data_IF_001661955473
#
_entry.id   IF_001661955473
#
_cell.length_a   1.000
_cell.length_b   1.000
_cell.length_c   1.000
_cell.angle_alpha   90.00
_cell.angle_beta   90.00
_cell.angle_gamma   90.00
#
_symmetry.space_group_name_H-M   'P 1'
#
loop_
_entity.id
_entity.type
_entity.pdbx_description
1 polymer ?
#
# COMPACT_ATOMS: atom_id res chain seq x y z
N UNK A 1 -3.75 -15.10 -11.96
CA UNK A 1 -3.27 -16.53 -10.83
C UNK A 1 -3.43 -15.88 -9.04
N UNK A 2 -4.30 -16.50 -8.70
CA UNK A 2 -4.61 -16.07 -7.47
C UNK A 2 -4.44 -17.58 -6.79
N UNK A 3 -3.57 -16.95 -5.65
CA UNK A 3 -2.46 -17.85 -4.65
C UNK A 3 -3.29 -17.41 -3.31
N UNK A 4 -3.54 -18.39 -2.33
CA UNK A 4 -3.63 -18.16 -0.75
C UNK A 4 -2.66 -18.72 -0.31
N UNK A 5 -2.20 -17.91 1.21
CA UNK A 5 -1.13 -18.33 2.41
C UNK A 5 -1.97 -18.10 3.61
N UNK A 6 -1.37 -18.92 4.30
CA UNK A 6 -1.20 -18.95 5.96
C UNK A 6 -0.12 -17.83 6.33
N UNK A 7 0.34 -17.11 6.88
CA UNK A 7 1.60 -16.07 6.88
C UNK A 7 1.68 -15.15 8.12
N UNK A 8 2.43 -14.98 8.79
CA UNK A 8 2.89 -13.98 9.64
C UNK A 8 3.42 -12.76 9.24
N UNK A 9 2.87 -11.50 9.74
CA UNK A 9 3.21 -9.98 9.20
C UNK A 9 5.08 -9.56 9.99
N UNK A 10 6.24 -10.35 9.09
CA UNK A 10 7.18 -9.58 9.61
C UNK A 10 7.72 -8.43 9.71
N UNK A 11 8.06 -7.92 8.59
CA UNK A 11 7.94 -6.46 8.62
C UNK A 11 6.98 -5.52 7.89
N UNK A 12 6.79 -3.88 8.30
CA UNK A 12 5.61 -3.13 7.84
C UNK A 12 6.34 -1.66 7.60
N UNK A 13 6.20 -1.22 6.64
CA UNK A 13 6.57 0.02 5.95
C UNK A 13 5.66 1.23 6.82
N UNK A 14 4.69 1.53 7.65
CA UNK A 14 3.66 2.37 8.44
C UNK A 14 4.81 3.25 8.48
N UNK A 15 5.96 3.38 8.84
CA UNK A 15 6.59 4.56 9.25
C UNK A 15 7.25 5.36 8.16
N UNK A 16 7.37 4.56 6.69
CA UNK A 16 8.16 5.32 5.50
C UNK A 16 7.41 6.75 5.51
N UNK A 17 8.49 7.76 5.03
CA UNK A 17 8.11 8.97 4.37
C UNK A 17 7.05 9.00 2.98
N UNK A 18 7.29 7.42 2.46
CA UNK A 18 6.23 6.90 0.96
C UNK A 18 5.13 6.66 1.43
N UNK A 19 4.64 6.12 2.72
CA UNK A 19 3.50 5.22 2.92
C UNK A 19 1.92 5.98 2.33
N UNK A 20 2.01 7.17 1.67
CA UNK A 20 1.19 7.90 1.09
C UNK A 20 1.53 8.09 -0.27
N UNK A 21 1.32 8.30 -1.43
CA UNK A 21 1.48 8.41 -2.47
C UNK A 21 0.58 9.80 -3.14
N UNK A 22 0.64 10.32 -3.96
CA UNK A 22 -0.11 11.26 -4.62
C UNK A 22 0.03 10.35 -5.99
N UNK A 23 -1.51 10.82 -6.69
CA UNK A 23 -1.73 10.39 -8.13
C UNK A 23 -2.49 11.05 -8.96
N UNK A 24 -2.01 11.26 -9.89
CA UNK A 24 -3.21 11.89 -10.59
C UNK A 24 -4.30 11.36 -11.34
N UNK A 25 -5.40 11.81 -11.01
CA UNK A 25 -7.15 11.24 -11.59
C UNK A 25 -7.17 11.04 -12.92
N UNK A 26 -6.59 11.45 -13.57
CA UNK A 26 -6.53 11.39 -15.35
C UNK A 26 -5.74 9.95 -15.50
N UNK A 27 -4.37 10.01 -15.20
CA UNK A 27 -3.92 8.78 -15.68
C UNK A 27 -3.25 7.74 -14.81
N UNK A 28 -3.38 8.38 -13.55
CA UNK A 28 -3.28 7.43 -12.25
C UNK A 28 -1.99 7.02 -11.73
N UNK A 29 -0.64 8.12 -12.49
CA UNK A 29 0.43 7.68 -12.42
C UNK A 29 0.88 8.85 -11.09
N UNK A 30 2.09 8.34 -10.73
CA UNK A 30 2.58 9.34 -9.04
C UNK A 30 2.66 10.85 -9.85
N UNK A 31 2.25 11.82 -8.95
CA UNK A 31 2.05 13.32 -8.61
C UNK A 31 2.55 13.51 -7.63
N UNK A 32 4.03 14.80 -8.50
CA UNK A 32 4.76 15.07 -7.54
C UNK A 32 4.66 16.56 -7.54
N UNK A 33 4.65 17.54 -5.84
CA UNK A 33 4.76 19.13 -5.94
C UNK A 33 3.42 19.36 -6.68
N UNK A 34 1.97 18.83 -7.39
CA UNK A 34 1.22 18.82 -8.06
C UNK A 34 1.28 19.40 -9.46
N UNK A 35 2.35 18.43 -9.84
CA UNK A 35 2.45 18.24 -11.34
C UNK A 35 2.28 16.60 -11.56
N UNK A 36 1.81 16.37 -12.78
CA UNK A 36 1.30 15.02 -12.67
C UNK A 36 3.01 14.56 -13.35
N UNK A 37 3.51 13.08 -12.98
CA UNK A 37 4.79 12.61 -13.65
C UNK A 37 4.84 12.33 -15.16
N UNK A 38 3.51 12.25 -15.34
CA UNK A 38 3.23 11.29 -16.70
C UNK A 38 3.41 12.53 -18.15
N UNK A 39 4.59 12.58 -18.90
CA UNK A 39 4.29 13.91 -19.53
C UNK A 39 3.31 13.52 -21.14
N UNK A 40 3.16 12.26 -20.73
CA UNK A 40 1.89 12.28 -21.99
C UNK A 40 0.63 12.28 -21.53
N UNK A 41 0.42 12.44 -19.78
CA UNK A 41 -0.94 13.31 -19.60
C UNK A 41 -1.46 14.54 -19.54
N UNK A 42 -2.59 14.32 -20.17
CA UNK A 42 -3.12 15.81 -21.06
C UNK A 42 -2.76 16.90 -19.85
N UNK A 43 -3.39 16.34 -18.12
CA UNK A 43 -3.12 17.21 -17.22
C UNK A 43 -1.65 17.52 -16.75
N UNK A 44 -0.22 17.56 -17.79
CA UNK A 44 0.75 17.38 -16.79
C UNK A 44 1.84 18.97 -16.94
N UNK A 45 0.88 20.02 -17.71
CA UNK A 45 0.81 21.16 -17.53
C UNK A 45 0.22 21.80 -16.78
N UNK A 46 -0.83 21.38 -15.91
CA UNK A 46 -1.87 22.09 -15.79
C UNK A 46 -2.06 22.20 -14.59
N UNK A 47 -1.88 23.42 -13.84
CA UNK A 47 -1.84 23.84 -12.15
C UNK A 47 -2.71 23.55 -11.18
N UNK A 48 -3.84 23.10 -12.15
CA UNK A 48 -5.07 22.57 -10.79
C UNK A 48 -5.66 21.24 -11.77
N UNK A 49 -4.90 20.26 -11.67
CA UNK A 49 -5.31 19.09 -12.15
C UNK A 49 -5.38 18.31 -10.73
N UNK A 50 -6.71 17.38 -10.59
CA UNK A 50 -7.03 16.47 -9.78
C UNK A 50 -6.21 15.45 -9.09
N UNK A 51 -6.19 15.28 -8.26
CA UNK A 51 -5.37 14.02 -7.64
C UNK A 51 -5.79 13.07 -6.72
N UNK A 52 -5.47 12.11 -6.42
CA UNK A 52 -6.14 11.61 -4.70
C UNK A 52 -4.83 10.74 -4.34
N UNK A 53 -4.94 10.71 -2.96
CA UNK A 53 -4.01 10.12 -2.18
C UNK A 53 -4.75 7.93 -2.28
N UNK A 54 -3.17 7.62 -1.92
CA UNK A 54 -3.42 6.29 -2.41
C UNK A 54 -2.32 5.46 -0.95
N UNK A 55 -2.54 4.81 -0.54
CA UNK A 55 -1.35 4.20 0.40
C UNK A 55 -0.57 3.02 -0.49
N UNK A 56 0.82 3.25 -0.22
CA UNK A 56 1.69 2.44 -0.83
C UNK A 56 2.54 1.80 0.21
N UNK A 57 1.57 0.99 0.78
CA UNK A 57 2.34 -0.48 2.13
C UNK A 57 2.72 -1.17 1.69
N UNK A 58 4.14 -1.51 2.22
CA UNK A 58 5.25 -2.51 1.82
C UNK A 58 4.47 -3.33 3.17
N UNK A 59 4.72 -4.67 2.97
CA UNK A 59 4.89 -6.10 4.42
C UNK A 59 5.87 -6.95 3.88
N UNK A 60 6.32 -7.42 4.32
CA UNK A 60 7.68 -8.71 4.31
C UNK A 60 6.16 -9.58 5.44
N UNK A 61 6.25 -11.04 4.72
CA UNK A 61 5.36 -12.26 5.17
C UNK A 61 6.83 -13.15 5.67
N UNK A 62 5.91 -14.27 6.52
CA UNK A 62 6.91 -15.36 6.68
C UNK A 62 5.53 -16.23 7.03
N UNK A 63 6.11 -17.46 6.64
CA UNK A 63 5.70 -18.71 6.55
C UNK A 63 6.74 -19.98 6.84
N UNK A 64 5.92 -21.06 7.15
CA UNK A 64 7.60 -22.27 7.54
C UNK A 64 8.26 -22.45 6.13
N UNK A 65 7.96 -22.65 5.12
CA UNK A 65 9.27 -22.01 3.91
C UNK A 65 10.13 -21.30 3.67
N UNK A 66 9.42 -19.97 3.67
CA UNK A 66 10.30 -18.60 3.79
C UNK A 66 10.02 -17.24 3.78
N UNK A 67 10.27 -16.56 3.61
CA UNK A 67 9.98 -15.18 3.88
C UNK A 67 10.03 -14.52 2.16
N UNK A 68 8.98 -13.67 2.15
CA UNK A 68 8.68 -13.25 0.90
C UNK A 68 8.65 -11.28 1.19
N UNK A 69 9.47 -10.71 0.95
CA UNK A 69 10.02 -9.46 1.47
C UNK A 69 9.72 -8.30 0.27
N UNK A 70 8.46 -6.94 0.93
CA UNK A 70 8.25 -6.26 -0.06
C UNK A 70 7.05 -6.37 -0.76
N UNK A 71 6.22 -6.69 -0.16
CA UNK A 71 4.92 -7.36 -1.30
C UNK A 71 3.87 -5.89 -0.89
N UNK A 72 3.90 -5.72 -1.98
CA UNK A 72 2.91 -4.19 -1.91
C UNK A 72 1.34 -4.95 -1.13
N UNK A 73 0.29 -3.78 -0.64
CA UNK A 73 -0.51 -4.52 0.07
C UNK A 73 -1.65 -3.38 -1.05
N UNK A 74 -2.74 -4.24 -1.66
CA UNK A 74 -3.46 -2.97 -2.48
C UNK A 74 -4.22 -2.13 -1.27
N UNK A 75 -4.60 -0.90 -1.92
CA UNK A 75 -5.27 0.29 -1.72
C UNK A 75 -6.38 0.28 -0.62
N UNK A 76 -7.40 -0.82 -1.15
CA UNK A 76 -8.65 -1.08 -0.87
C UNK A 76 -7.80 -1.88 0.75
N UNK A 77 -7.43 -2.65 0.63
CA UNK A 77 -7.10 -3.46 1.87
C UNK A 77 -5.94 -2.80 2.58
N UNK A 78 -5.16 -1.91 2.12
CA UNK A 78 -4.67 -1.05 3.16
C UNK A 78 -5.45 -0.38 4.10
N UNK A 79 -6.63 0.56 3.08
CA UNK A 79 -7.38 1.30 4.34
C UNK A 79 -8.25 0.75 5.27
N UNK A 80 -8.13 -0.92 5.23
CA UNK A 80 -8.79 -1.86 5.82
C UNK A 80 -7.87 -1.88 7.23
N UNK A 81 -7.07 -2.32 6.90
CA UNK A 81 -5.34 -2.77 8.16
C UNK A 81 -4.94 -1.33 8.30
N UNK A 82 -5.16 -0.34 8.06
CA UNK A 82 -4.89 1.28 8.51
C UNK A 82 -6.34 1.65 9.33
N UNK A 83 -6.98 1.10 9.11
CA UNK A 83 -8.56 1.77 9.68
C UNK A 83 -8.76 3.18 9.12
N UNK A 84 -8.50 3.65 8.02
CA UNK A 84 -8.82 4.77 7.80
C UNK A 84 -8.37 5.01 6.07
N UNK A 85 -8.84 5.95 5.38
CA UNK A 85 -8.36 6.32 4.10
C UNK A 85 -7.35 7.37 4.56
N UNK A 86 -5.87 7.31 3.54
CA UNK A 86 -5.01 8.20 3.64
C UNK A 86 -5.07 9.49 4.31
N UNK A 87 -5.79 10.21 3.88
CA UNK A 87 -6.24 11.88 4.19
C UNK A 87 -6.63 11.89 5.98
N UNK A 88 -7.27 10.83 6.29
CA UNK A 88 -7.23 10.62 7.92
C UNK A 88 -5.86 9.82 8.12
N UNK A 89 -4.98 9.44 8.00
CA UNK A 89 -4.17 8.35 8.65
C UNK A 89 -2.86 9.61 8.75
N UNK A 90 -2.96 10.51 7.60
CA UNK A 90 -1.43 11.34 7.68
C UNK A 90 -1.60 12.53 8.78
N UNK A 91 -2.88 12.90 9.51
CA UNK A 91 -3.03 13.22 10.32
C UNK A 91 -3.03 12.64 11.48
N UNK A 92 -2.82 11.17 11.56
CA UNK A 92 -2.34 10.80 12.99
C UNK A 92 -0.79 11.15 13.48
N UNK A 93 -0.98 10.93 14.93
CA UNK A 93 -0.10 10.72 15.72
C UNK A 93 1.11 9.95 15.38
N UNK A 94 2.01 9.81 15.67
CA UNK A 94 3.32 9.10 15.18
C UNK A 94 2.92 7.68 16.17
N UNK A 95 2.45 7.91 17.51
CA UNK A 95 2.21 6.87 18.91
C UNK A 95 0.42 6.38 17.94
N UNK A 96 -0.06 6.44 17.31
CA UNK A 96 -1.18 6.12 16.78
C UNK A 96 -1.12 5.24 15.47
N UNK A 97 -0.44 5.93 14.94
CA UNK A 97 0.59 5.19 13.55
C UNK A 97 1.27 4.00 14.27
N UNK A 98 2.35 3.83 15.13
CA UNK A 98 2.98 2.81 15.76
C UNK A 98 1.81 1.80 16.28
N UNK A 99 0.75 2.02 17.25
CA UNK A 99 -0.34 1.01 17.57
C UNK A 99 -1.01 0.62 16.77
N UNK A 100 -1.22 1.06 15.68
CA UNK A 100 -1.53 0.60 14.49
C UNK A 100 -0.73 -0.72 13.75
N UNK A 101 0.55 -0.27 13.86
CA UNK A 101 1.93 -1.31 13.34
C UNK A 101 2.20 -2.40 14.40
N UNK A 102 1.55 -2.14 15.50
CA UNK A 102 2.40 -3.26 16.67
C UNK A 102 1.18 -4.01 16.66
N UNK A 103 -0.07 -3.75 16.31
CA UNK A 103 -1.36 -4.24 16.01
C UNK A 103 -1.31 -5.13 15.00
N UNK A 104 -0.40 -5.08 14.29
CA UNK A 104 -0.45 -5.84 12.84
C UNK A 104 0.83 -6.59 12.48
N UNK A 105 1.74 -6.11 13.06
CA UNK A 105 3.01 -6.92 13.07
C UNK A 105 2.93 -8.65 14.22
N UNK A 106 3.73 -9.49 13.27
CA UNK A 106 3.89 -10.74 13.94
C UNK A 106 2.49 -11.43 14.19
N UNK A 107 1.47 -10.74 13.40
CA UNK A 107 0.29 -11.49 14.12
C UNK A 107 0.24 -12.46 12.51
N UNK A 108 -1.01 -13.56 12.46
CA UNK A 108 -1.39 -14.40 11.49
C UNK A 108 -2.37 -14.30 10.73
N UNK A 109 -2.22 -14.36 9.38
CA UNK A 109 -2.77 -13.85 8.41
C UNK A 109 -3.28 -14.80 7.61
N UNK A 110 -4.91 -15.20 6.88
CA UNK A 110 -4.43 -15.71 5.73
C UNK A 110 -4.65 -14.31 4.96
N UNK A 111 -4.00 -14.73 3.81
CA UNK A 111 -3.15 -13.78 2.86
C UNK A 111 -3.92 -14.23 1.41
N UNK A 112 -3.83 -13.66 0.67
CA UNK A 112 -4.72 -13.50 -1.13
C UNK A 112 -3.38 -13.03 -2.05
N UNK A 113 -2.93 -13.76 -2.97
CA UNK A 113 -1.79 -12.89 -3.82
C UNK A 113 -2.55 -12.56 -4.98
N UNK A 114 -1.75 -11.76 -6.02
CA UNK A 114 -2.25 -11.61 -6.87
C UNK A 114 -0.72 -11.43 -7.69
N UNK A 115 -0.34 -11.68 -9.04
CA UNK A 115 0.62 -10.96 -9.50
C UNK A 115 0.17 -9.14 -10.02
N UNK A 116 1.14 -8.61 -10.09
CA UNK A 116 0.83 -6.71 -10.31
C UNK A 116 0.63 -6.83 -11.34
N UNK A 117 -0.21 -6.11 -12.08
CA UNK A 117 -0.83 -5.90 -13.66
C UNK A 117 0.26 -4.81 -14.28
N UNK A 118 1.04 -4.07 -13.67
CA UNK A 118 2.09 -3.49 -14.02
C UNK A 118 3.27 -4.09 -13.64
N UNK A 119 3.71 -4.73 -12.78
CA UNK A 119 5.12 -5.73 -12.80
C UNK A 119 4.68 -7.25 -12.69
N UNK A 120 4.42 -8.13 -13.82
CA UNK A 120 3.81 -9.12 -13.50
C UNK A 120 4.84 -10.07 -12.78
N UNK A 121 6.37 -10.03 -13.01
CA UNK A 121 7.03 -10.33 -11.52
C UNK A 121 7.17 -10.11 -9.99
N UNK A 122 5.81 -9.23 -9.96
CA UNK A 122 5.82 -8.79 -8.52
C UNK A 122 4.17 -9.54 -7.67
N UNK A 123 4.42 -9.94 -6.83
CA UNK A 123 3.19 -10.30 -6.07
C UNK A 123 2.31 -9.37 -5.20
N UNK A 124 0.91 -8.86 -5.55
CA UNK A 124 0.11 -8.03 -4.53
C UNK A 124 -0.34 -8.83 -3.88
N UNK A 125 -1.17 -8.18 -2.42
CA UNK A 125 -1.84 -8.16 -1.90
C UNK A 125 -3.20 -7.85 -1.58
N UNK A 126 -3.66 -8.75 -1.83
CA UNK A 126 -5.15 -8.07 -2.64
C UNK A 126 -6.71 -7.87 -1.39
N UNK A 127 -5.96 -8.95 -0.20
CA UNK A 127 -6.47 -9.30 0.91
C UNK A 127 -5.71 -9.94 2.09
N UNK A 128 -5.88 -9.84 3.31
CA UNK A 128 -5.59 -10.24 4.47
C UNK A 128 -6.66 -10.45 5.27
N UNK A 129 -6.68 -11.85 6.14
CA UNK A 129 -7.88 -11.98 7.13
C UNK A 129 -7.02 -12.09 8.39
N UNK A 130 -7.46 -12.04 9.64
CA UNK A 130 -6.74 -12.28 10.88
C UNK A 130 -7.52 -13.73 10.53
N UNK A 131 -6.37 -14.75 11.51
CA UNK A 131 -6.65 -16.16 11.60
C UNK A 131 -6.91 -16.44 13.33
#
# INVERSE_FOLDING_TARGET
FCGQSDVYVTKMSIDSQNIIIKKCIKCEILATNNVCSNPLCESFNLENFGCFLEYNLYISVSDSSGTIDGLIVSNNESIRLLRGRPEKFSVLKNEEKLEIKWNLLFQKFRVSFVFDSENSTKLKIVQMNFI
#
